data_IF_881426631699
#
_entry.id   IF_881426631699
#
_cell.length_a   1.000
_cell.length_b   1.000
_cell.length_c   1.000
_cell.angle_alpha   90.00
_cell.angle_beta   90.00
_cell.angle_gamma   90.00
#
_symmetry.space_group_name_H-M   'P 1'
#
loop_
_entity.id
_entity.type
_entity.pdbx_description
1 polymer ?
#
# COMPACT_ATOMS: atom_id res chain seq x y z
N UNK A 1 0.54 -31.09 -3.42
CA UNK A 1 -0.47 -30.01 -3.78
C UNK A 1 -0.28 -28.96 -2.90
N UNK A 2 0.88 -27.92 -3.26
CA UNK A 2 1.26 -26.54 -2.32
C UNK A 2 1.67 -25.71 -3.97
N UNK A 3 0.88 -25.17 -4.34
CA UNK A 3 1.06 -23.86 -5.66
C UNK A 3 1.23 -22.69 -4.25
N UNK A 4 2.61 -22.54 -3.77
CA UNK A 4 3.01 -21.23 -3.85
C UNK A 4 3.64 -20.32 -5.20
N UNK A 5 3.58 -19.97 -5.80
CA UNK A 5 3.69 -19.43 -7.54
C UNK A 5 4.70 -18.44 -6.72
N UNK A 6 5.97 -18.88 -6.99
CA UNK A 6 7.02 -17.19 -6.70
C UNK A 6 6.67 -16.54 -8.04
N UNK A 7 6.10 -15.32 -7.67
CA UNK A 7 5.67 -13.91 -8.10
C UNK A 7 6.58 -12.62 -7.94
N UNK A 8 7.82 -13.25 -8.39
CA UNK A 8 8.45 -11.96 -8.70
C UNK A 8 8.25 -10.70 -8.64
N UNK A 9 8.16 -9.68 -7.91
CA UNK A 9 7.69 -8.36 -7.96
C UNK A 9 8.46 -7.45 -7.76
N UNK A 10 8.70 -6.24 -8.72
CA UNK A 10 9.99 -5.56 -8.95
C UNK A 10 9.80 -4.54 -7.75
N UNK A 11 11.24 -3.72 -7.20
CA UNK A 11 10.77 -3.13 -6.55
C UNK A 11 9.92 -2.27 -6.51
N UNK A 12 8.96 -1.71 -5.72
CA UNK A 12 8.76 -0.34 -6.26
C UNK A 12 9.47 0.73 -5.66
N UNK A 13 10.03 1.57 -6.60
CA UNK A 13 10.44 2.79 -6.24
C UNK A 13 9.83 3.87 -5.68
N UNK A 14 9.41 3.76 -4.49
CA UNK A 14 8.42 4.90 -3.87
C UNK A 14 9.00 5.44 -2.59
N UNK A 15 9.70 6.64 -2.56
CA UNK A 15 10.08 7.42 -1.31
C UNK A 15 9.34 7.30 -0.09
N UNK A 16 8.40 6.43 0.02
CA UNK A 16 7.19 6.77 1.23
C UNK A 16 7.64 5.60 1.84
N UNK A 17 8.10 4.80 1.34
CA UNK A 17 8.66 3.29 2.87
C UNK A 17 8.70 2.25 1.95
N UNK A 18 9.65 1.92 1.69
CA UNK A 18 9.93 0.16 1.24
C UNK A 18 9.39 -0.40 2.18
N UNK A 19 9.94 0.03 3.47
CA UNK A 19 10.11 -0.99 4.71
C UNK A 19 8.77 -1.50 5.41
N UNK A 20 7.72 -0.51 5.13
CA UNK A 20 6.07 -0.92 5.40
C UNK A 20 5.43 -1.92 4.72
N UNK A 21 5.80 -1.87 3.34
CA UNK A 21 5.72 -2.92 2.74
C UNK A 21 5.84 -3.91 2.46
N UNK A 22 7.30 -4.09 2.35
CA UNK A 22 8.03 -5.52 2.81
C UNK A 22 7.50 -6.43 4.00
N UNK A 23 7.30 -6.13 4.90
CA UNK A 23 6.74 -6.70 5.81
C UNK A 23 5.14 -7.42 5.84
N UNK A 24 4.53 -7.12 4.49
CA UNK A 24 3.05 -7.45 4.14
C UNK A 24 3.25 -7.63 2.90
N UNK A 25 3.44 -8.64 2.46
CA UNK A 25 3.14 -9.33 1.04
C UNK A 25 1.49 -8.85 0.65
N UNK A 26 0.79 -9.37 1.64
CA UNK A 26 -0.66 -9.24 1.17
C UNK A 26 -1.22 -7.74 0.70
N UNK A 27 -0.46 -6.84 2.03
CA UNK A 27 -0.91 -5.70 1.44
C UNK A 27 -0.25 -4.99 0.38
N UNK A 28 0.93 -5.41 0.04
CA UNK A 28 1.71 -4.94 -1.18
C UNK A 28 0.79 -5.37 -2.76
N UNK A 29 0.70 -6.86 -2.66
CA UNK A 29 -0.23 -7.58 -3.84
C UNK A 29 -1.88 -6.67 -4.18
N UNK A 30 -2.41 -6.44 -3.00
CA UNK A 30 -4.05 -5.54 -2.96
C UNK A 30 -3.24 -4.43 -3.00
N UNK A 31 -2.37 -3.53 -2.83
CA UNK A 31 -1.60 -1.94 -3.24
C UNK A 31 -1.41 -1.99 -4.79
N UNK A 32 -1.18 -3.29 -5.46
CA UNK A 32 -0.73 -3.20 -6.88
C UNK A 32 -2.13 -3.59 -7.67
N UNK A 33 -2.85 -4.67 -7.06
CA UNK A 33 -4.05 -4.14 -7.57
C UNK A 33 -5.13 -3.16 -7.99
N UNK A 34 -4.74 -2.03 -6.96
CA UNK A 34 -5.96 -1.50 -7.03
C UNK A 34 -5.06 -0.43 -8.19
N UNK A 35 -6.31 0.67 -8.95
CA UNK A 35 -6.27 1.29 -10.45
C UNK A 35 -5.16 2.36 -10.02
N UNK A 36 -4.19 2.75 -10.78
CA UNK A 36 -3.50 3.96 -10.58
C UNK A 36 -3.99 5.18 -10.08
N UNK A 37 -5.34 5.25 -10.56
CA UNK A 37 -5.93 6.32 -9.64
C UNK A 37 -6.43 6.39 -7.88
N UNK A 38 -6.49 5.07 -7.86
CA UNK A 38 -6.61 4.88 -6.42
C UNK A 38 -5.15 4.81 -5.51
N UNK A 39 -4.16 4.40 -6.51
CA UNK A 39 -2.78 4.32 -5.92
C UNK A 39 -2.63 5.91 -5.67
N UNK A 40 -2.97 7.13 -6.56
CA UNK A 40 -2.00 8.38 -6.85
C UNK A 40 -2.89 8.73 -5.14
N UNK A 41 -4.66 8.22 -5.06
CA UNK A 41 -4.92 9.10 -3.65
C UNK A 41 -4.41 8.63 -2.48
N UNK A 42 -3.90 7.46 -2.51
CA UNK A 42 -3.11 7.10 -1.39
C UNK A 42 -1.48 7.93 -1.38
N UNK A 43 -1.29 7.87 -2.61
CA UNK A 43 0.40 8.55 -2.22
C UNK A 43 0.41 10.44 -1.73
N UNK A 44 -1.18 11.28 -2.67
CA UNK A 44 -1.11 12.18 -1.56
C UNK A 44 -1.41 12.31 -0.40
N UNK A 45 -2.69 11.30 -0.04
CA UNK A 45 -2.66 11.38 1.64
C UNK A 45 -1.34 10.82 2.37
N UNK A 46 -0.31 10.06 1.68
CA UNK A 46 0.58 9.93 2.63
C UNK A 46 1.66 11.11 2.63
N UNK A 47 1.92 11.98 1.16
CA UNK A 47 2.58 12.90 1.17
C UNK A 47 1.87 14.17 2.05
N UNK A 48 0.85 14.27 2.43
CA UNK A 48 0.06 15.38 3.07
C UNK A 48 0.90 15.56 4.76
N UNK A 49 0.91 13.98 5.06
CA UNK A 49 1.43 14.19 6.38
C UNK A 49 3.12 14.20 6.63
N UNK A 50 3.03 15.24 7.15
CA UNK A 50 4.45 15.60 7.48
C UNK A 50 5.30 15.16 8.58
N UNK A 51 4.59 14.28 9.81
CA UNK A 51 5.37 13.39 10.58
C UNK A 51 5.53 11.98 10.09
N UNK A 52 6.32 11.42 10.54
CA UNK A 52 6.67 9.86 10.03
C UNK A 52 5.56 8.65 10.65
N UNK A 53 5.46 9.17 11.89
CA UNK A 53 4.47 8.63 13.09
C UNK A 53 2.96 8.67 13.03
N UNK A 54 2.86 9.51 11.86
CA UNK A 54 1.35 10.00 11.21
C UNK A 54 1.08 9.23 9.89
N UNK A 55 2.20 9.10 9.31
CA UNK A 55 2.33 8.20 8.16
C UNK A 55 1.76 6.42 8.07
N UNK A 56 2.61 6.38 8.95
CA UNK A 56 2.44 4.91 9.26
C UNK A 56 1.05 4.28 9.99
N UNK A 57 0.78 5.18 11.09
CA UNK A 57 -0.88 5.42 11.55
C UNK A 57 -1.50 5.48 10.03
N UNK A 58 -1.65 6.20 9.53
CA UNK A 58 -2.51 6.02 8.04
C UNK A 58 -2.38 4.82 7.51
N UNK A 59 -1.20 4.19 6.71
CA UNK A 59 -0.75 3.16 6.33
C UNK A 59 -1.76 2.22 6.82
N UNK A 60 -1.53 1.81 8.07
CA UNK A 60 -2.20 0.97 9.00
C UNK A 60 -3.52 1.33 9.10
N UNK A 61 -3.95 2.31 9.20
CA UNK A 61 -5.70 2.56 8.68
C UNK A 61 -6.06 2.26 7.14
N UNK A 62 -5.13 2.43 6.34
CA UNK A 62 -5.14 1.94 4.82
C UNK A 62 -5.40 0.64 4.66
N UNK A 63 -5.00 -0.06 5.51
CA UNK A 63 -4.38 -1.66 5.16
C UNK A 63 -5.98 -2.18 4.70
N UNK A 64 -7.06 -2.16 5.94
CA UNK A 64 -8.53 -2.70 5.83
C UNK A 64 -8.93 -2.05 3.79
N UNK A 65 -8.80 -0.62 3.85
CA UNK A 65 -9.10 -0.21 2.41
C UNK A 65 -8.56 -0.95 1.20
N UNK A 66 -6.87 -1.14 1.27
CA UNK A 66 -6.26 -1.42 0.41
C UNK A 66 -7.00 -2.68 -0.52
N UNK A 67 -7.05 -3.86 1.10
CA UNK A 67 -7.17 -5.11 1.36
C UNK A 67 -8.56 -5.16 1.01
N UNK A 68 -9.46 -4.23 0.60
CA UNK A 68 -11.00 -4.38 0.47
C UNK A 68 -11.30 -3.28 -1.18
N UNK A 69 -9.98 -3.71 -1.63
CA UNK A 69 -9.58 -2.53 -3.00
C UNK A 69 -10.28 -0.99 -3.30
N UNK A 70 -10.59 -0.54 -1.77
CA UNK A 70 -11.16 0.61 -2.16
C UNK A 70 -10.15 1.86 -1.98
N UNK A 71 -10.15 2.97 -2.17
CA UNK A 71 -9.33 4.33 -2.41
C UNK A 71 -8.98 4.45 -1.05
N UNK A 72 -8.06 5.55 -0.82
CA UNK A 72 -7.56 6.37 0.20
C UNK A 72 -8.78 6.92 0.72
N UNK A 73 -9.65 7.53 0.52
CA UNK A 73 -11.05 8.71 0.60
C UNK A 73 -12.02 8.00 0.55
N UNK A 74 -12.58 6.85 -0.14
CA UNK A 74 -13.57 6.18 -0.18
C UNK A 74 -13.94 5.90 0.95
N UNK A 75 -15.01 5.97 1.60
CA UNK A 75 -15.73 5.94 2.71
C UNK A 75 -16.31 4.23 2.62
#
# INVERSE_FOLDING_TARGET
>A
MVSTTHGESKPIDCPIGREAFDFDPELAEAFNKLTPGRKKSYVINLNSAKKPETRVARIAKFREKILSGKGAMER
#
